data_IF_597528123132
#
_entry.id   IF_597528123132
#
_cell.length_a   1.000
_cell.length_b   1.000
_cell.length_c   1.000
_cell.angle_alpha   90.00
_cell.angle_beta   90.00
_cell.angle_gamma   90.00
#
_symmetry.space_group_name_H-M   'P 1'
#
loop_
_entity.id
_entity.type
_entity.pdbx_description
1 polymer ?
#
# COMPACT_ATOMS: atom_id res chain seq x y z
N UNK A 1 9.84 54.78 -33.23
CA UNK A 1 10.27 55.15 -32.30
C UNK A 1 8.87 54.04 -31.12
N UNK A 2 8.52 52.90 -31.26
CA UNK A 2 8.50 51.60 -30.61
C UNK A 2 8.48 51.86 -29.06
N UNK A 3 7.48 51.73 -28.47
CA UNK A 3 6.71 51.49 -27.48
C UNK A 3 5.63 51.00 -27.14
N UNK A 4 5.45 49.17 -27.90
CA UNK A 4 4.18 48.40 -27.30
C UNK A 4 5.24 47.26 -27.37
N UNK A 5 4.57 46.35 -26.46
CA UNK A 5 5.06 44.97 -26.12
C UNK A 5 5.45 44.77 -24.50
N UNK A 6 4.77 44.39 -23.71
CA UNK A 6 5.10 43.54 -22.32
C UNK A 6 4.06 43.52 -21.42
N UNK A 7 2.92 43.14 -21.54
CA UNK A 7 2.01 43.29 -20.76
C UNK A 7 1.34 41.60 -21.02
N UNK A 8 1.58 41.04 -21.61
CA UNK A 8 1.45 39.59 -21.80
C UNK A 8 1.44 38.48 -21.03
N UNK A 9 2.75 38.35 -20.21
CA UNK A 9 3.54 37.39 -19.31
C UNK A 9 2.96 37.26 -17.98
N UNK A 10 2.21 38.28 -17.49
CA UNK A 10 1.99 37.94 -16.18
C UNK A 10 0.82 37.39 -15.60
N UNK A 11 -0.40 37.74 -16.55
CA UNK A 11 -1.24 36.54 -16.95
C UNK A 11 -1.36 35.13 -16.78
N UNK A 12 -0.43 34.24 -17.53
CA UNK A 12 -0.19 33.10 -17.82
C UNK A 12 0.48 32.30 -16.70
N UNK A 13 1.34 32.74 -15.58
CA UNK A 13 1.54 32.23 -14.50
C UNK A 13 0.53 31.92 -13.81
N UNK A 14 -0.02 32.94 -13.36
CA UNK A 14 -1.37 33.02 -11.83
C UNK A 14 -2.43 31.77 -11.91
N UNK A 15 -2.90 31.51 -13.80
CA UNK A 15 -3.45 30.03 -14.05
C UNK A 15 -3.34 29.36 -14.01
N UNK A 16 -1.87 28.81 -14.46
CA UNK A 16 -1.33 27.49 -13.99
C UNK A 16 -1.19 27.05 -12.32
N UNK A 17 -1.23 28.11 -11.59
CA UNK A 17 -0.98 27.86 -10.33
C UNK A 17 -2.05 28.08 -9.03
N UNK A 18 -3.35 28.15 -9.44
CA UNK A 18 -4.79 27.90 -9.28
C UNK A 18 -5.08 26.15 -9.36
N UNK A 19 -4.82 25.96 -10.64
CA UNK A 19 -5.02 24.68 -11.33
C UNK A 19 -4.86 23.37 -10.64
N UNK A 20 -2.96 23.78 -10.28
CA UNK A 20 -2.29 22.79 -9.45
C UNK A 20 -2.67 22.73 -8.04
N UNK A 21 -3.12 23.79 -7.12
CA UNK A 21 -3.76 23.87 -6.04
C UNK A 21 -4.86 23.10 -6.10
N UNK A 22 -5.69 23.51 -6.89
CA UNK A 22 -7.26 22.68 -7.16
C UNK A 22 -6.68 21.13 -6.95
N UNK A 23 -5.77 20.79 -7.87
CA UNK A 23 -6.00 19.38 -8.31
C UNK A 23 -5.07 18.99 -6.92
N UNK A 24 -4.18 19.39 -5.81
CA UNK A 24 -3.54 19.18 -5.33
C UNK A 24 -4.85 18.53 -4.16
N UNK A 25 -5.07 20.12 -3.61
CA UNK A 25 -6.89 19.85 -2.92
C UNK A 25 -7.51 18.31 -3.46
N UNK A 26 -7.77 18.03 -4.56
CA UNK A 26 -8.29 16.26 -5.05
C UNK A 26 -8.17 15.47 -4.91
N UNK A 27 -6.49 15.93 -4.61
CA UNK A 27 -6.17 14.67 -4.08
C UNK A 27 -6.00 14.40 -2.85
N UNK A 28 -5.76 15.59 -2.47
CA UNK A 28 -5.89 14.99 -0.52
C UNK A 28 -6.58 14.34 -0.10
N UNK A 29 -8.00 15.00 -0.31
CA UNK A 29 -9.58 14.44 -0.49
C UNK A 29 -9.58 13.41 -1.27
N UNK A 30 -9.35 12.55 -2.09
CA UNK A 30 -9.02 11.00 -2.52
C UNK A 30 -8.62 10.05 -1.58
N UNK A 31 -7.37 10.78 -1.03
CA UNK A 31 -6.45 10.48 -0.37
C UNK A 31 -6.83 10.23 1.58
N UNK A 32 -7.75 10.84 1.64
CA UNK A 32 -8.55 10.80 3.12
C UNK A 32 -9.84 9.63 2.81
N UNK A 33 -10.47 9.92 2.06
CA UNK A 33 -12.01 9.47 1.30
C UNK A 33 -11.17 7.69 1.58
N UNK A 34 -10.54 7.25 0.91
CA UNK A 34 -9.34 6.12 1.03
C UNK A 34 -8.32 5.14 2.04
N UNK A 35 -8.85 6.44 3.06
CA UNK A 35 -8.19 6.28 4.31
C UNK A 35 -6.37 5.44 4.06
N UNK A 36 -5.66 6.52 2.78
CA UNK A 36 -4.64 6.06 2.39
C UNK A 36 -3.42 6.05 3.88
N UNK A 37 -3.97 7.44 4.72
CA UNK A 37 -3.35 7.40 6.09
C UNK A 37 -2.80 5.84 6.67
N UNK A 38 -3.62 4.67 6.50
CA UNK A 38 -3.29 3.74 6.96
C UNK A 38 -2.68 2.45 6.25
N UNK A 39 -1.95 3.12 5.55
CA UNK A 39 -1.45 1.88 4.26
C UNK A 39 0.08 1.52 4.99
N UNK A 40 0.40 2.38 6.10
CA UNK A 40 1.97 2.05 6.82
C UNK A 40 1.33 1.33 8.14
N UNK A 41 -0.14 0.90 8.89
CA UNK A 41 -0.90 0.37 10.27
C UNK A 41 0.49 -0.95 10.52
N UNK A 42 0.40 -1.67 8.86
CA UNK A 42 0.74 -3.03 8.76
C UNK A 42 2.67 -2.83 9.65
N UNK A 43 3.00 -1.92 8.75
CA UNK A 43 4.24 -1.82 9.17
C UNK A 43 5.00 -1.81 10.55
N UNK A 44 4.05 -0.59 11.24
CA UNK A 44 3.97 -0.37 12.41
C UNK A 44 4.00 -1.78 13.35
N UNK A 45 2.27 -2.58 13.09
CA UNK A 45 2.39 -3.55 13.81
C UNK A 45 3.21 -4.96 13.42
N UNK A 46 3.87 -4.86 12.42
CA UNK A 46 4.52 -6.14 12.44
C UNK A 46 5.98 -5.73 13.02
N UNK A 47 6.67 -4.43 13.10
CA UNK A 47 7.66 -3.97 13.89
C UNK A 47 7.71 -4.22 15.68
N UNK A 48 6.23 -4.40 15.94
CA UNK A 48 5.90 -4.30 17.36
C UNK A 48 5.89 -5.41 17.66
N UNK A 49 5.75 -6.24 16.90
CA UNK A 49 5.34 -7.88 16.95
C UNK A 49 6.72 -8.32 16.93
N UNK A 50 7.70 -7.81 16.42
CA UNK A 50 8.93 -8.51 15.98
C UNK A 50 9.86 -7.79 17.57
N UNK A 51 9.64 -6.67 18.06
CA UNK A 51 10.18 -6.66 18.82
C UNK A 51 9.58 -7.35 20.33
N UNK A 52 8.27 -7.54 20.56
CA UNK A 52 7.52 -8.57 20.99
C UNK A 52 7.82 -10.04 21.38
N UNK A 53 8.06 -10.52 20.26
CA UNK A 53 8.71 -11.57 19.85
C UNK A 53 10.15 -11.73 20.28
N UNK A 54 11.03 -11.05 20.14
CA UNK A 54 12.58 -10.76 20.65
C UNK A 54 12.35 -10.70 22.24
N UNK A 55 11.67 -10.22 22.72
CA UNK A 55 11.65 -10.29 24.23
C UNK A 55 10.97 -11.09 24.89
N UNK A 56 10.35 -12.03 23.97
CA UNK A 56 9.64 -13.09 24.51
C UNK A 56 10.47 -14.75 24.57
N UNK A 57 11.61 -14.50 23.13
CA UNK A 57 12.02 -15.49 22.95
C UNK A 57 14.01 -15.50 23.40
N UNK A 58 14.22 -14.30 24.13
CA UNK A 58 15.57 -13.90 25.57
C UNK A 58 14.39 -14.43 26.58
N UNK A 59 13.48 -14.63 27.03
CA UNK A 59 12.75 -15.37 28.39
C UNK A 59 12.91 -14.09 29.13
N UNK A 60 12.99 -13.15 28.51
CA UNK A 60 12.73 -11.86 29.31
C UNK A 60 11.75 -11.82 30.74
N UNK A 61 11.97 -11.20 31.97
CA UNK A 61 11.11 -11.49 33.11
C UNK A 61 9.67 -9.99 33.02
N UNK A 62 8.50 -10.35 33.24
CA UNK A 62 7.66 -9.23 33.51
C UNK A 62 7.58 -7.85 33.36
N UNK A 63 8.76 -8.27 34.54
CA UNK A 63 9.39 -6.88 35.42
C UNK A 63 10.54 -6.00 34.90
N UNK A 64 10.67 -6.28 33.21
CA UNK A 64 10.96 -5.73 32.77
C UNK A 64 10.58 -5.40 30.99
N UNK A 65 8.64 -5.48 31.19
CA UNK A 65 8.17 -4.55 30.28
C UNK A 65 8.33 -3.75 29.62
N UNK A 66 8.66 -2.88 30.68
CA UNK A 66 8.72 -1.39 30.92
C UNK A 66 10.14 -0.90 29.38
N UNK A 67 10.57 -1.88 29.34
CA UNK A 67 12.12 -1.97 28.55
C UNK A 67 11.40 -1.91 27.27
N UNK A 68 10.43 -3.33 26.86
CA UNK A 68 10.36 -3.40 25.47
C UNK A 68 9.23 -2.57 25.32
N UNK A 69 7.96 -1.52 26.45
CA UNK A 69 7.65 -0.49 25.77
C UNK A 69 8.47 0.38 25.40
N UNK A 70 9.32 1.10 26.10
CA UNK A 70 10.12 2.15 25.64
C UNK A 70 10.91 1.50 24.23
N UNK A 71 11.28 0.84 24.00
CA UNK A 71 11.60 0.07 22.84
C UNK A 71 11.05 0.19 21.52
N UNK A 72 9.42 -0.14 21.76
CA UNK A 72 8.76 -0.60 21.18
C UNK A 72 8.07 1.13 20.91
N UNK A 73 7.82 1.96 22.10
CA UNK A 73 7.84 3.76 21.31
C UNK A 73 9.17 4.50 20.55
N UNK A 74 10.30 3.76 20.88
CA UNK A 74 11.63 4.27 19.97
C UNK A 74 11.41 3.78 18.72
N UNK A 75 10.92 2.57 18.24
CA UNK A 75 10.92 2.12 16.80
C UNK A 75 9.58 3.25 16.30
N UNK A 76 8.60 3.05 16.98
CA UNK A 76 7.49 3.77 16.19
C UNK A 76 7.94 5.56 15.88
N UNK A 77 9.00 6.15 16.55
CA UNK A 77 9.73 7.27 16.14
C UNK A 77 10.20 7.20 15.44
N UNK A 78 10.77 6.17 14.86
CA UNK A 78 11.90 5.93 13.93
C UNK A 78 11.04 5.49 12.58
N UNK A 79 9.79 4.85 12.66
CA UNK A 79 9.21 4.85 11.71
C UNK A 79 8.32 5.70 10.98
N UNK A 80 7.93 6.58 12.32
CA UNK A 80 6.83 7.94 12.18
C UNK A 80 8.17 9.30 11.49
N UNK A 81 9.80 9.18 11.64
CA UNK A 81 10.46 9.82 11.17
C UNK A 81 10.91 9.48 9.53
N UNK A 82 10.92 8.25 8.61
CA UNK A 82 10.40 7.77 7.77
C UNK A 82 9.80 7.50 6.75
N UNK A 83 8.57 6.91 7.86
CA UNK A 83 7.31 6.65 6.66
C UNK A 83 5.97 7.20 7.47
N UNK A 84 6.25 8.37 8.27
CA UNK A 84 4.96 9.01 8.76
C UNK A 84 4.21 9.24 7.53
N UNK A 85 3.23 9.70 8.07
CA UNK A 85 1.84 10.08 6.84
C UNK A 85 2.31 11.97 6.73
N UNK A 86 2.79 12.75 7.54
CA UNK A 86 3.41 14.16 7.15
C UNK A 86 4.85 13.45 5.92
N UNK A 87 5.54 12.31 5.45
CA UNK A 87 6.72 12.06 5.09
C UNK A 87 5.53 11.73 3.51
N UNK A 88 5.12 10.75 4.01
CA UNK A 88 4.15 10.38 2.69
C UNK A 88 2.85 10.77 1.98
N UNK A 89 2.38 11.49 2.78
CA UNK A 89 1.35 12.30 2.30
C UNK A 89 1.32 13.26 0.68
N UNK A 90 2.65 13.94 1.01
CA UNK A 90 3.06 15.30 -0.35
C UNK A 90 3.64 14.23 -1.27
N UNK A 91 4.15 13.06 -1.51
CA UNK A 91 4.57 12.36 -2.53
C UNK A 91 3.61 11.94 -2.86
N UNK A 92 2.57 11.01 -1.82
CA UNK A 92 1.33 10.71 -2.85
C UNK A 92 -0.14 11.45 -3.53
N UNK A 93 0.13 12.88 -2.99
CA UNK A 93 -0.56 13.73 -3.67
C UNK A 93 0.53 14.12 -5.05
N UNK A 94 1.66 14.41 -5.10
CA UNK A 94 2.51 14.66 -6.44
C UNK A 94 2.08 12.98 -7.64
N UNK A 95 2.36 12.20 -6.96
CA UNK A 95 1.72 10.87 -7.85
C UNK A 95 0.32 11.21 -8.53
N UNK A 96 -0.75 10.90 -7.60
CA UNK A 96 -1.71 11.09 -8.15
C UNK A 96 -2.27 12.38 -9.19
N UNK A 97 -1.59 13.47 -8.52
CA UNK A 97 -2.12 14.80 -9.63
C UNK A 97 -1.06 14.76 -10.86
N UNK A 98 -0.18 13.97 -10.97
CA UNK A 98 0.50 13.34 -12.28
C UNK A 98 0.05 12.55 -12.75
N UNK A 99 -0.96 11.80 -12.56
CA UNK A 99 -1.57 10.56 -13.24
C UNK A 99 -3.20 10.78 -13.29
N UNK A 100 -4.08 11.64 -12.91
CA UNK A 100 -4.99 12.28 -13.01
C UNK A 100 -5.45 13.88 -13.21
N UNK A 101 -6.30 13.66 -14.13
CA UNK A 101 -6.75 15.20 -14.08
C UNK A 101 -7.48 15.44 -12.97
N UNK A 102 -7.79 16.95 -12.55
CA UNK A 102 -8.39 17.41 -11.84
C UNK A 102 -9.70 17.27 -11.92
N UNK A 103 -10.52 16.95 -13.09
CA UNK A 103 -11.67 16.36 -13.07
C UNK A 103 -12.16 15.08 -12.87
N UNK A 104 -10.73 14.42 -12.91
CA UNK A 104 -10.83 12.72 -12.99
C UNK A 104 -11.06 12.75 -11.32
N UNK A 105 -9.64 13.00 -10.19
CA UNK A 105 -9.67 13.37 -9.01
C UNK A 105 -11.49 13.47 -8.38
N UNK A 106 -11.66 14.65 -8.95
CA UNK A 106 -13.23 14.95 -8.39
C UNK A 106 -14.04 14.38 -8.57
N UNK A 107 -14.28 13.54 -10.00
CA UNK A 107 -15.11 12.39 -10.15
C UNK A 107 -15.00 11.32 -9.38
N UNK A 108 -13.66 10.74 -8.82
CA UNK A 108 -13.19 9.61 -7.97
C UNK A 108 -13.76 9.84 -6.74
N UNK A 109 -13.76 11.35 -6.31
CA UNK A 109 -14.02 12.13 -4.52
C UNK A 109 -15.73 11.39 -4.85
N UNK A 110 -16.57 12.05 -5.62
CA UNK A 110 -17.62 11.75 -5.91
C UNK A 110 -18.19 10.40 -6.10
N UNK A 111 -17.27 9.64 -6.33
CA UNK A 111 -17.78 8.18 -6.08
C UNK A 111 -17.53 8.00 -4.68
N UNK A 112 -16.35 7.28 -4.29
CA UNK A 112 -16.15 7.40 -2.94
C UNK A 112 -17.20 8.06 -1.89
N UNK A 113 -17.39 8.87 -1.86
CA UNK A 113 -18.08 9.66 -1.13
C UNK A 113 -19.77 9.14 -0.84
N UNK A 114 -20.11 8.31 -2.38
CA UNK A 114 -21.27 7.40 -2.48
C UNK A 114 -21.38 6.56 -1.66
N UNK A 115 -22.81 6.23 -0.91
CA UNK A 115 -23.20 5.12 -0.79
C UNK A 115 -22.48 3.97 -1.22
N UNK A 116 -22.28 3.61 -2.28
CA UNK A 116 -22.11 2.63 -2.86
C UNK A 116 -20.17 2.83 -2.90
N UNK A 117 -19.59 4.25 -3.00
CA UNK A 117 -17.69 3.41 -2.79
C UNK A 117 -17.81 3.77 -1.76
N UNK A 118 -18.22 3.89 -0.78
CA UNK A 118 -17.90 3.74 0.75
C UNK A 118 -18.36 1.86 1.23
N UNK A 119 -19.18 1.43 0.64
CA UNK A 119 -19.59 0.28 0.56
C UNK A 119 -18.28 -0.64 -0.32
N UNK A 120 -17.88 -0.02 -1.19
CA UNK A 120 -16.50 -0.58 -2.22
C UNK A 120 -15.57 -0.67 -1.28
N UNK A 121 -15.39 0.44 -0.54
CA UNK A 121 -13.59 0.35 0.29
C UNK A 121 -13.91 -0.20 1.40
N UNK A 122 -15.20 -0.33 1.89
CA UNK A 122 -15.20 -1.68 3.24
C UNK A 122 -15.38 -2.85 2.90
N UNK A 123 -16.18 -3.24 1.73
CA UNK A 123 -16.05 -4.63 1.39
C UNK A 123 -14.76 -5.53 0.74
N UNK A 124 -13.81 -4.58 -0.55
CA UNK A 124 -12.98 -5.08 -1.15
C UNK A 124 -12.41 -5.96 -0.56
N UNK A 125 -11.41 -5.21 0.53
CA UNK A 125 -10.49 -5.86 1.07
C UNK A 125 -10.80 -7.79 1.89
N UNK A 126 -11.87 -7.62 2.21
CA UNK A 126 -12.64 -9.13 2.47
C UNK A 126 -12.85 -9.68 0.97
N UNK A 127 -13.51 -9.11 0.11
CA UNK A 127 -13.71 -9.84 -1.28
C UNK A 127 -12.64 -10.58 -1.70
N UNK A 128 -11.16 -9.69 -1.47
CA UNK A 128 -10.48 -10.04 -1.95
C UNK A 128 -9.51 -11.33 -1.41
N UNK A 129 -9.62 -10.77 0.09
CA UNK A 129 -9.08 -12.29 0.60
C UNK A 129 -10.12 -13.60 0.52
N UNK A 130 -11.50 -13.28 0.36
CA UNK A 130 -12.35 -14.91 0.26
C UNK A 130 -11.96 -15.01 -0.85
N UNK A 131 -11.51 -13.86 -2.77
CA UNK A 131 -11.42 -14.82 -3.80
C UNK A 131 -10.12 -15.19 -3.97
N UNK A 132 -8.83 -14.80 -2.67
CA UNK A 132 -7.60 -15.47 -2.83
C UNK A 132 -7.74 -17.08 -2.22
N UNK A 133 -8.31 -17.10 -0.92
CA UNK A 133 -9.14 -18.68 -0.49
C UNK A 133 -9.45 -18.94 -1.37
N UNK A 134 -10.64 -18.81 -1.88
CA UNK A 134 -11.52 -19.88 -3.30
C UNK A 134 -10.59 -20.64 -4.27
N UNK A 135 -9.46 -19.53 -4.63
CA UNK A 135 -8.29 -19.92 -5.59
C UNK A 135 -7.62 -20.61 -5.43
N UNK A 136 -6.87 -20.71 -3.63
CA UNK A 136 -5.98 -21.46 -3.19
C UNK A 136 -6.85 -22.53 -2.81
N UNK A 137 -7.82 -23.26 -2.79
CA UNK A 137 -8.71 -24.31 -2.65
C UNK A 137 -8.64 -25.02 -3.66
N UNK A 138 -9.25 -24.06 -4.93
CA UNK A 138 -8.93 -25.17 -6.33
C UNK A 138 -7.83 -25.51 -6.41
N UNK A 139 -6.69 -24.29 -6.00
CA UNK A 139 -5.84 -25.22 -6.61
C UNK A 139 -5.19 -26.50 -5.99
N UNK A 140 -5.39 -26.54 -4.76
CA UNK A 140 -5.05 -28.11 -3.84
C UNK A 140 -5.53 -29.01 -5.23
N UNK A 141 -6.70 -29.32 -5.51
CA UNK A 141 -7.11 -30.44 -6.54
C UNK A 141 -6.24 -30.41 -8.04
N UNK A 142 -4.86 -29.36 -7.75
CA UNK A 142 -4.30 -29.32 -9.56
C UNK A 142 -2.87 -29.83 -9.25
N UNK A 143 -2.83 -29.89 -7.32
CA UNK A 143 -1.65 -30.16 -7.17
C UNK A 143 -0.87 -31.58 -7.22
N UNK A 144 -1.76 -32.19 -7.57
CA UNK A 144 -1.41 -33.68 -8.16
C UNK A 144 -0.81 -34.29 -9.91
N UNK A 145 -2.23 -33.35 -10.45
CA UNK A 145 -2.03 -32.97 -11.67
C UNK A 145 -0.51 -32.85 -12.06
N UNK A 146 -0.19 -31.49 -11.55
CA UNK A 146 0.86 -30.86 -11.73
C UNK A 146 2.15 -31.26 -11.33
N UNK A 147 1.87 -32.26 -10.15
CA UNK A 147 3.18 -33.26 -9.93
C UNK A 147 3.39 -34.39 -10.73
N UNK A 148 2.47 -34.91 -11.53
CA UNK A 148 2.11 -36.07 -12.47
C UNK A 148 3.20 -35.31 -13.23
N UNK A 149 2.79 -34.23 -14.05
CA UNK A 149 3.06 -33.27 -14.97
C UNK A 149 5.08 -33.08 -15.23
N UNK A 150 5.40 -33.12 -14.05
CA UNK A 150 6.91 -32.77 -13.70
C UNK A 150 7.33 -33.75 -13.72
N UNK A 151 7.10 -35.18 -13.30
CA UNK A 151 7.44 -36.19 -13.06
C UNK A 151 7.36 -36.84 -14.59
N UNK A 152 6.31 -36.91 -15.42
CA UNK A 152 6.83 -37.45 -17.19
C UNK A 152 7.58 -36.60 -17.70
N UNK A 153 7.39 -35.32 -17.13
CA UNK A 153 8.80 -34.38 -18.06
C UNK A 153 9.75 -35.19 -17.50
N UNK A 154 10.52 -35.33 -16.55
CA UNK A 154 11.61 -35.75 -16.01
C UNK A 154 12.18 -37.28 -16.48
N UNK A 155 11.19 -38.13 -16.83
CA UNK A 155 11.28 -39.10 -17.71
C UNK A 155 11.87 -38.95 -18.54
N UNK A 156 11.14 -38.31 -19.58
CA UNK A 156 11.31 -38.01 -20.90
C UNK A 156 12.61 -36.94 -21.00
N UNK A 157 13.00 -36.17 -20.06
CA UNK A 157 14.39 -35.53 -19.83
C UNK A 157 15.74 -36.70 -20.10
N UNK A 158 15.04 -37.27 -19.21
CA UNK A 158 16.19 -38.83 -18.38
C UNK A 158 17.00 -38.08 -17.39
N UNK A 159 16.04 -37.32 -17.02
CA UNK A 159 16.89 -36.64 -15.12
C UNK A 159 15.79 -37.55 -14.69
N UNK A 160 17.09 -38.57 -13.71
CA UNK A 160 16.55 -39.56 -12.52
C UNK A 160 15.75 -38.04 -11.49
N UNK A 161 14.52 -38.98 -11.05
CA UNK A 161 13.48 -38.25 -10.08
C UNK A 161 14.09 -37.87 -8.92
N UNK A 162 14.48 -36.67 -8.27
CA UNK A 162 14.80 -36.28 -7.18
C UNK A 162 14.17 -37.25 -5.89
N UNK A 163 15.35 -37.84 -5.49
CA UNK A 163 14.85 -38.90 -4.55
C UNK A 163 14.18 -38.25 -3.54
N UNK A 164 12.76 -39.06 -3.76
CA UNK A 164 11.51 -38.14 -2.63
C UNK A 164 12.10 -38.39 -0.85
N UNK A 165 12.41 -37.77 -0.10
CA UNK A 165 12.86 -38.19 1.19
C UNK A 165 11.65 -38.28 1.56
N UNK A 166 11.07 -39.74 2.02
CA UNK A 166 10.37 -40.55 3.10
C UNK A 166 10.62 -39.56 4.60
N UNK A 167 9.93 -38.95 5.01
CA UNK A 167 9.70 -38.71 6.48
C UNK A 167 8.54 -39.12 6.86
#
# INVERSE_FOLDING_TARGET
>A
MTRLRLIGSAVLLSLSSMAMADSASQAEQFLKLVHADKLTVPVYAQVQQMLAQRFAQAKAPESKKAVLERYQAKANAELDRAIGWDKIKPELIKLYTSNFSESELKDLNAFYQSPLGKKVLEKMPRLTAESAQLTQSRLQGAVEPVNKLMADMDKELGVAAPAQKKK
#
